data_IF_290697823087
#
_entry.id   IF_290697823087
#
_cell.length_a   1.000
_cell.length_b   1.000
_cell.length_c   1.000
_cell.angle_alpha   90.00
_cell.angle_beta   90.00
_cell.angle_gamma   90.00
#
_symmetry.space_group_name_H-M   'P 1'
#
loop_
_entity.id
_entity.type
_entity.pdbx_description
1 polymer ?
#
# COMPACT_ATOMS: atom_id res chain seq x y z
N UNK A 1 20.98 -6.14 15.41
CA UNK A 1 19.85 -6.42 15.78
C UNK A 1 19.10 -6.29 14.95
N UNK A 2 18.38 -7.75 14.47
CA UNK A 2 17.31 -7.66 13.45
C UNK A 2 15.77 -7.47 13.53
N UNK A 3 15.45 -5.99 13.30
CA UNK A 3 14.26 -5.56 13.68
C UNK A 3 13.23 -5.99 12.22
N UNK A 4 12.68 -7.51 12.88
CA UNK A 4 11.42 -7.68 12.19
C UNK A 4 10.13 -6.83 12.26
N UNK A 5 10.26 -6.38 10.92
CA UNK A 5 8.70 -5.41 10.65
C UNK A 5 7.29 -6.71 11.02
N UNK A 6 7.05 -6.81 12.08
CA UNK A 6 6.16 -7.45 11.80
C UNK A 6 4.59 -7.02 11.79
N UNK A 7 4.06 -7.13 10.50
CA UNK A 7 3.09 -6.66 9.79
C UNK A 7 1.82 -6.96 10.44
N UNK A 8 1.53 -8.28 11.04
CA UNK A 8 0.47 -9.31 12.11
C UNK A 8 0.04 -7.97 12.85
N UNK A 9 1.08 -7.53 13.77
CA UNK A 9 0.70 -6.25 14.74
C UNK A 9 -0.30 -5.12 14.30
N UNK A 10 -0.23 -5.11 13.21
CA UNK A 10 -1.30 -4.23 12.57
C UNK A 10 -2.62 -4.55 12.36
N UNK A 11 -3.87 -4.19 13.18
CA UNK A 11 -4.99 -4.74 13.19
C UNK A 11 -5.69 -5.21 11.57
N UNK A 12 -5.26 -3.55 10.64
CA UNK A 12 -6.08 -3.94 9.55
C UNK A 12 -5.21 -4.94 8.08
N UNK A 13 -3.82 -5.16 8.54
CA UNK A 13 -3.31 -6.02 7.81
C UNK A 13 -3.73 -7.64 8.44
N UNK A 14 -3.46 -7.63 9.86
CA UNK A 14 -4.18 -8.74 10.59
C UNK A 14 -5.44 -9.30 9.42
N UNK A 15 -6.95 -8.46 9.52
CA UNK A 15 -7.70 -8.95 9.58
C UNK A 15 -7.81 -8.50 7.51
N UNK A 16 -6.95 -8.28 6.74
CA UNK A 16 -6.54 -8.96 5.21
C UNK A 16 -7.27 -7.63 4.69
N UNK A 17 -7.34 -6.18 5.33
CA UNK A 17 -7.47 -4.91 5.02
C UNK A 17 -6.90 -4.47 3.99
N UNK A 18 -7.13 -3.66 3.15
CA UNK A 18 -6.30 -3.05 1.47
C UNK A 18 -5.69 -1.63 2.41
N UNK A 19 -4.34 -1.49 2.07
CA UNK A 19 -3.82 -0.27 2.26
C UNK A 19 -4.91 0.77 0.99
N UNK A 20 -4.92 2.22 1.59
CA UNK A 20 -5.79 3.00 0.58
C UNK A 20 -4.79 4.32 0.53
N UNK A 21 -4.44 4.61 -0.46
CA UNK A 21 -3.23 5.28 -0.89
C UNK A 21 -3.98 6.31 -2.14
N UNK A 22 -4.30 7.70 -1.60
CA UNK A 22 -5.05 8.94 -2.49
C UNK A 22 -6.11 8.20 -3.69
N UNK A 23 -6.95 7.50 -3.09
CA UNK A 23 -8.32 6.73 -3.39
C UNK A 23 -7.84 5.58 -3.94
N UNK A 24 -6.55 5.25 -4.02
CA UNK A 24 -6.61 3.65 -4.71
C UNK A 24 -5.88 2.66 -3.78
N UNK A 25 -6.67 1.37 -3.76
CA UNK A 25 -7.02 0.35 -3.11
C UNK A 25 -5.70 -0.60 -3.15
N UNK A 26 -4.45 -0.80 -2.76
CA UNK A 26 -3.83 -1.77 -2.71
C UNK A 26 -3.86 -3.10 -1.96
N UNK A 27 -4.05 -4.20 -2.64
CA UNK A 27 -3.62 -5.74 -1.63
C UNK A 27 -2.69 -6.13 -1.97
N UNK A 28 -2.57 -7.14 -0.40
CA UNK A 28 -1.08 -8.07 -0.77
C UNK A 28 -1.13 -8.66 -1.39
N UNK A 29 0.27 -8.83 -2.01
CA UNK A 29 0.76 -9.99 -2.75
C UNK A 29 1.35 -11.31 -2.07
N UNK A 30 0.87 -12.01 -2.17
CA UNK A 30 1.44 -13.15 -0.87
C UNK A 30 3.28 -13.52 -0.64
N UNK A 31 3.85 -13.16 -1.29
CA UNK A 31 5.37 -13.72 -1.10
C UNK A 31 5.99 -12.40 -0.61
N UNK A 32 6.93 -11.90 0.17
CA UNK A 32 8.08 -11.03 0.07
C UNK A 32 9.00 -11.31 -1.19
N UNK A 33 9.44 -10.47 -1.12
CA UNK A 33 10.68 -10.09 -2.67
C UNK A 33 11.66 -9.45 -2.12
N UNK A 34 12.92 -9.87 -2.63
CA UNK A 34 14.16 -9.44 -2.00
C UNK A 34 13.94 -7.94 -3.35
N UNK A 35 14.43 -6.51 -2.83
CA UNK A 35 14.97 -5.28 -3.64
C UNK A 35 15.75 -4.62 -2.73
N UNK A 36 16.52 -4.24 -3.83
CA UNK A 36 17.80 -2.99 -2.92
C UNK A 36 17.06 -1.95 -2.69
N UNK A 37 17.01 -1.57 -1.44
CA UNK A 37 16.43 -0.51 -0.66
C UNK A 37 17.03 0.86 -1.32
N UNK A 38 17.95 0.96 -2.21
CA UNK A 38 18.34 2.28 -2.78
C UNK A 38 17.55 2.61 -4.28
N UNK A 39 16.60 1.21 -4.30
CA UNK A 39 15.54 1.30 -5.42
C UNK A 39 14.15 1.96 -5.07
N UNK A 40 14.17 2.18 -3.89
CA UNK A 40 12.61 2.37 -3.37
C UNK A 40 12.74 3.85 -2.63
N UNK A 41 11.57 4.66 -3.27
CA UNK A 41 11.51 6.33 -2.27
C UNK A 41 10.55 5.68 -1.50
N UNK A 42 9.92 6.48 -0.44
CA UNK A 42 9.27 6.71 0.69
C UNK A 42 7.98 7.34 0.05
N UNK A 43 7.38 6.81 -0.18
CA UNK A 43 5.77 7.78 -1.23
C UNK A 43 4.86 8.11 -0.14
N UNK A 44 4.45 7.36 1.35
CA UNK A 44 3.99 8.00 1.86
C UNK A 44 3.85 6.66 3.26
N UNK A 45 2.46 6.94 4.41
CA UNK A 45 2.53 6.35 5.34
C UNK A 45 1.13 6.10 5.26
N UNK A 46 0.57 4.92 5.88
CA UNK A 46 -0.22 4.32 6.04
C UNK A 46 -1.08 3.58 7.71
N UNK A 47 -1.45 4.34 8.19
CA UNK A 47 -1.98 4.03 9.46
C UNK A 47 -0.51 3.18 10.71
N UNK A 48 0.46 4.46 9.99
CA UNK A 48 1.86 3.84 11.12
C UNK A 48 3.60 3.03 10.15
N UNK A 49 2.69 2.66 9.06
CA UNK A 49 3.48 1.89 8.21
C UNK A 49 4.14 2.74 7.01
N UNK A 50 5.27 2.51 6.97
CA UNK A 50 5.91 3.74 6.06
C UNK A 50 6.05 2.84 5.00
N UNK A 51 5.32 3.13 3.59
CA UNK A 51 5.06 2.89 2.18
C UNK A 51 6.00 3.22 0.76
N UNK A 52 6.60 1.97 0.38
CA UNK A 52 7.65 2.75 -0.52
C UNK A 52 6.83 2.58 -2.04
N UNK A 53 7.44 3.29 -2.99
CA UNK A 53 7.09 2.93 -4.64
C UNK A 53 8.70 2.84 -4.91
N UNK A 54 9.17 1.92 -6.27
CA UNK A 54 9.60 2.19 -7.03
C UNK A 54 9.22 2.63 -8.77
N UNK A 55 10.28 3.42 -9.11
CA UNK A 55 10.31 4.10 -10.72
C UNK A 55 10.25 2.78 -11.53
N UNK A 56 9.17 3.26 -12.58
CA UNK A 56 8.64 2.42 -13.65
C UNK A 56 8.00 1.47 -13.08
N UNK A 57 6.60 1.26 -11.72
CA UNK A 57 6.33 0.35 -11.04
C UNK A 57 5.28 0.90 -10.53
N UNK A 58 3.81 0.39 -10.39
CA UNK A 58 2.90 0.99 -9.28
C UNK A 58 2.32 0.51 -7.98
N UNK A 59 2.91 -0.68 -7.87
CA UNK A 59 3.35 -1.54 -6.78
C UNK A 59 3.75 -0.27 -5.78
N UNK A 60 2.84 -0.56 -4.41
CA UNK A 60 3.41 -0.65 -3.31
C UNK A 60 4.49 -1.30 -2.38
N UNK A 61 5.62 -0.85 -1.63
CA UNK A 61 6.79 -2.04 -0.56
C UNK A 61 6.52 -1.83 0.41
N UNK A 62 6.49 -2.95 1.55
CA UNK A 62 6.07 -2.42 2.89
C UNK A 62 7.70 -3.15 3.47
N UNK A 63 8.39 -2.90 4.44
CA UNK A 63 9.43 -3.77 4.80
C UNK A 63 9.29 -3.99 5.93
N UNK A 64 9.69 -5.86 5.39
CA UNK A 64 9.14 -6.86 6.36
C UNK A 64 10.14 -7.60 7.34
N UNK A 65 11.33 -7.85 6.45
CA UNK A 65 12.60 -8.04 6.75
C UNK A 65 13.97 -7.40 5.93
N UNK A 66 15.09 -7.39 7.05
CA UNK A 66 16.14 -7.04 6.04
C UNK A 66 16.49 -7.26 4.34
N UNK A 67 16.52 -6.19 4.01
CA UNK A 67 16.75 -6.62 2.04
C UNK A 67 14.72 -7.28 1.69
N UNK A 68 13.93 -7.56 2.31
CA UNK A 68 12.95 -7.87 2.14
C UNK A 68 11.68 -7.12 2.21
N UNK A 69 10.68 -7.15 0.96
CA UNK A 69 10.03 -5.85 0.96
C UNK A 69 8.61 -6.76 0.77
N UNK A 70 7.08 -6.84 1.12
CA UNK A 70 6.04 -7.02 0.99
C UNK A 70 5.50 -6.26 0.08
N UNK A 71 5.15 -6.83 -1.36
CA UNK A 71 4.56 -6.03 -2.44
C UNK A 71 2.91 -5.55 -2.02
N UNK A 72 2.16 -4.66 -2.24
CA UNK A 72 0.84 -4.36 -1.94
C UNK A 72 0.92 -3.98 -3.71
N UNK A 73 -0.43 -4.96 -4.81
CA UNK A 73 -0.42 -4.38 -5.75
C UNK A 73 -2.13 -3.58 -6.26
N UNK A 74 -2.31 -2.38 -6.47
CA UNK A 74 -3.29 -1.68 -7.24
C UNK A 74 -4.01 -2.64 -7.80
N UNK A 75 -5.68 -2.79 -7.07
CA UNK A 75 -6.49 -3.23 -6.89
C UNK A 75 -7.05 -2.99 -8.53
N UNK A 76 -7.50 -3.55 -9.54
CA UNK A 76 -7.66 -2.96 -10.70
C UNK A 76 -9.41 -2.67 -10.66
N UNK A 77 -9.87 -3.08 -9.92
CA UNK A 77 -11.46 -2.55 -9.22
C UNK A 77 -11.56 -1.01 -9.05
N UNK A 78 -10.94 -0.72 -8.36
CA UNK A 78 -10.64 0.84 -7.38
C UNK A 78 -10.57 1.94 -8.65
N UNK A 79 -11.52 2.29 -9.41
CA UNK A 79 -11.83 3.48 -9.88
C UNK A 79 -11.89 4.75 -8.87
N UNK A 80 -10.70 5.19 -9.21
CA UNK A 80 -10.74 6.88 -8.04
C UNK A 80 -12.52 7.26 -8.32
N UNK A 81 -12.88 7.58 -7.41
CA UNK A 81 -14.39 7.92 -7.15
C UNK A 81 -13.91 9.09 -7.59
N UNK A 82 -14.46 9.50 -8.74
CA UNK A 82 -15.13 11.32 -8.89
C UNK A 82 -15.77 10.93 -8.74
N UNK A 83 -16.04 12.22 -7.18
CA UNK A 83 -17.44 12.57 -6.27
C UNK A 83 -18.18 13.21 -7.45
N UNK A 84 -19.35 11.91 -7.82
CA UNK A 84 -20.57 12.58 -8.85
C UNK A 84 -21.31 13.48 -7.81
N UNK A 85 -20.59 14.52 -8.30
CA UNK A 85 -21.30 15.48 -8.07
C UNK A 85 -22.64 16.03 -8.52
N UNK A 86 -23.92 15.03 -7.42
CA UNK A 86 -24.99 14.98 -7.81
C UNK A 86 -25.45 16.93 -7.31
N UNK A 87 -25.95 17.42 -8.38
CA UNK A 87 -26.08 19.05 -7.93
C UNK A 87 -27.61 18.82 -8.53
N UNK A 88 -28.56 18.02 -8.55
CA UNK A 88 -30.10 18.18 -8.10
C UNK A 88 -30.41 19.36 -7.71
N UNK A 89 -31.01 20.79 -9.16
CA UNK A 89 -31.62 21.46 -8.56
C UNK A 89 -32.88 21.47 -8.06
N UNK A 90 -33.16 22.27 -6.64
CA UNK A 90 -34.40 22.15 -6.23
C UNK A 90 -35.61 23.16 -7.35
N UNK A 91 -36.53 22.21 -7.92
CA UNK A 91 -37.86 22.96 -9.07
C UNK A 91 -38.40 23.67 -7.29
#
# INVERSE_FOLDING_TARGET
DRVYFVLTEFDWYARGEPIVLEGTSYTVDDDPIRIDARTLERVGEYRGVELYGRDGDTNLYVPVFDGYWLPFVPDPGTRPSVVATDTTPPG
#
